data_IF_495608835934
#
_entry.id   IF_495608835934
#
_cell.length_a   1.000
_cell.length_b   1.000
_cell.length_c   1.000
_cell.angle_alpha   90.00
_cell.angle_beta   90.00
_cell.angle_gamma   90.00
#
_symmetry.space_group_name_H-M   'P 1'
#
loop_
_entity.id
_entity.type
_entity.pdbx_description
1 polymer ?
#
# COMPACT_ATOMS: atom_id res chain seq x y z
N UNK A 1 2.42 6.36 23.99
CA UNK A 1 3.23 7.10 23.31
C UNK A 1 3.03 7.74 21.24
N UNK A 2 3.59 8.38 21.13
CA UNK A 2 3.32 8.81 19.67
C UNK A 2 4.54 8.46 18.96
N UNK A 3 4.03 7.70 17.61
CA UNK A 3 5.48 6.99 17.06
C UNK A 3 5.96 8.57 16.36
N UNK A 4 6.96 7.89 15.78
CA UNK A 4 8.06 9.37 14.92
C UNK A 4 7.52 8.94 13.55
N UNK A 5 6.87 9.75 12.49
CA UNK A 5 6.83 8.84 11.47
C UNK A 5 7.60 9.91 10.40
N UNK A 6 8.51 9.59 9.35
CA UNK A 6 9.36 9.76 8.18
C UNK A 6 8.51 9.69 6.91
N UNK A 7 8.07 10.44 6.11
CA UNK A 7 7.42 10.47 5.21
C UNK A 7 8.43 10.82 3.79
N UNK A 8 8.66 9.46 2.49
CA UNK A 8 9.57 9.91 1.38
C UNK A 8 8.73 9.95 0.53
N UNK A 9 8.58 11.22 -0.69
CA UNK A 9 8.00 10.96 -1.65
C UNK A 9 8.66 10.48 -3.28
N UNK A 10 7.79 9.48 -3.76
CA UNK A 10 8.47 9.26 -5.24
C UNK A 10 7.55 10.05 -6.09
N UNK A 11 7.99 10.88 -6.55
CA UNK A 11 6.82 12.02 -7.53
C UNK A 11 6.29 11.52 -8.92
N UNK A 12 7.54 9.87 -9.63
CA UNK A 12 7.14 9.25 -11.02
C UNK A 12 5.65 8.61 -10.59
N UNK A 13 5.36 7.88 -9.42
CA UNK A 13 4.44 7.30 -8.95
C UNK A 13 3.49 7.63 -7.92
N UNK A 14 3.51 9.06 -7.29
CA UNK A 14 3.09 10.02 -6.38
C UNK A 14 2.70 9.01 -5.32
N UNK A 15 3.53 8.35 -4.86
CA UNK A 15 3.78 7.27 -3.86
C UNK A 15 4.49 7.84 -2.89
N UNK A 16 3.63 7.68 -1.80
CA UNK A 16 4.64 8.22 -0.19
C UNK A 16 5.05 6.79 0.54
N UNK A 17 6.14 6.21 0.73
CA UNK A 17 6.44 5.74 1.34
C UNK A 17 7.21 6.23 3.13
N UNK A 18 7.09 5.43 4.29
CA UNK A 18 6.81 5.92 5.57
C UNK A 18 7.76 4.85 6.33
N UNK A 19 8.60 6.10 6.80
CA UNK A 19 8.97 5.12 8.21
C UNK A 19 8.62 5.75 9.60
N UNK A 20 8.47 4.57 10.31
CA UNK A 20 7.77 4.65 11.63
C UNK A 20 8.23 3.93 13.01
N UNK A 21 8.65 5.18 13.77
CA UNK A 21 9.37 4.52 14.84
C UNK A 21 8.94 4.70 16.06
N UNK A 22 9.40 3.99 17.11
CA UNK A 22 9.43 4.55 18.43
C UNK A 22 10.74 4.92 19.16
N UNK A 23 10.60 5.66 19.13
CA UNK A 23 11.58 7.45 19.71
C UNK A 23 12.35 6.67 20.89
N UNK A 24 11.51 5.64 22.07
CA UNK A 24 12.60 5.17 23.03
C UNK A 24 13.38 3.95 22.83
N UNK A 25 13.09 3.44 21.78
CA UNK A 25 13.54 1.79 21.52
C UNK A 25 14.32 2.03 20.25
N UNK A 26 14.58 2.71 18.88
CA UNK A 26 14.73 2.93 17.93
C UNK A 26 14.60 1.89 17.24
N UNK A 27 13.10 1.28 17.64
CA UNK A 27 12.68 0.07 16.68
C UNK A 27 11.60 0.72 15.84
N UNK A 28 11.84 0.45 14.30
CA UNK A 28 10.67 1.02 13.29
C UNK A 28 10.16 -0.08 12.28
N UNK A 29 9.17 0.16 11.93
CA UNK A 29 8.73 -0.12 10.63
C UNK A 29 8.78 0.05 9.05
N UNK A 30 9.01 0.04 8.04
CA UNK A 30 8.99 0.76 6.56
C UNK A 30 7.34 0.40 6.47
N UNK A 31 7.04 1.35 5.69
CA UNK A 31 5.19 0.81 4.91
C UNK A 31 5.15 1.21 3.63
N UNK A 32 4.92 0.98 2.70
CA UNK A 32 5.30 0.67 1.17
C UNK A 32 5.84 1.58 0.28
N UNK A 33 6.90 0.65 0.00
CA UNK A 33 8.10 0.71 -0.45
C UNK A 33 8.20 1.11 -1.77
N UNK A 34 9.33 1.87 -2.05
CA UNK A 34 9.25 1.74 -3.76
C UNK A 34 10.21 1.45 -4.32
N UNK A 35 10.47 0.62 -5.23
CA UNK A 35 11.27 0.12 -6.44
C UNK A 35 11.04 0.97 -7.33
N UNK A 36 12.33 1.92 -7.44
CA UNK A 36 12.33 3.06 -8.69
C UNK A 36 12.13 1.45 -10.52
N UNK A 37 11.24 2.25 -11.33
CA UNK A 37 11.09 1.40 -12.54
C UNK A 37 11.06 2.54 -13.67
N UNK A 38 11.79 2.23 -14.46
CA UNK A 38 11.44 2.80 -16.00
C UNK A 38 10.99 1.73 -17.31
N UNK A 39 9.52 2.19 -17.44
CA UNK A 39 8.67 0.98 -17.91
C UNK A 39 9.42 0.92 -19.29
N UNK A 40 9.69 1.93 -19.95
CA UNK A 40 9.91 1.89 -21.37
C UNK A 40 11.55 1.11 -21.82
N UNK A 41 12.43 1.15 -20.58
CA UNK A 41 13.90 0.49 -20.71
C UNK A 41 13.48 -1.14 -19.82
N UNK A 42 12.74 -1.27 -19.22
CA UNK A 42 12.51 -2.45 -18.10
C UNK A 42 13.83 -2.03 -17.21
N UNK A 43 14.14 -1.21 -16.75
CA UNK A 43 15.46 -0.84 -15.63
C UNK A 43 14.83 -0.41 -14.80
N UNK A 44 15.45 -1.32 -13.65
CA UNK A 44 15.27 -0.79 -12.11
C UNK A 44 16.21 -0.09 -11.35
N UNK A 45 15.91 1.25 -10.86
CA UNK A 45 16.83 1.56 -9.76
C UNK A 45 16.26 1.61 -8.18
N UNK A 46 17.15 1.87 -7.27
CA UNK A 46 16.79 1.78 -5.92
C UNK A 46 17.27 3.66 -5.28
N UNK A 47 16.52 4.08 -5.97
CA UNK A 47 17.35 6.02 -5.49
C UNK A 47 16.22 5.94 -4.43
N UNK A 48 14.97 5.81 -4.16
CA UNK A 48 13.93 5.63 -3.32
C UNK A 48 14.06 4.90 -2.30
N UNK A 49 14.65 3.28 -2.42
CA UNK A 49 14.85 2.64 -1.18
C UNK A 49 16.13 3.20 -0.29
N UNK A 50 17.45 3.70 -1.16
CA UNK A 50 18.42 3.71 -0.61
C UNK A 50 18.06 5.34 0.21
N UNK A 51 17.24 5.75 -0.51
CA UNK A 51 16.83 7.02 1.08
C UNK A 51 16.29 6.61 2.41
N UNK A 52 15.55 5.12 2.28
CA UNK A 52 15.08 5.11 3.40
C UNK A 52 16.08 4.69 4.24
N UNK A 53 17.46 3.40 3.55
CA UNK A 53 18.14 2.73 4.19
C UNK A 53 19.17 4.21 4.91
N UNK A 54 19.70 5.37 4.41
CA UNK A 54 20.50 6.40 4.69
C UNK A 54 19.56 7.15 6.03
N UNK A 55 18.49 7.04 6.24
CA UNK A 55 17.51 7.42 6.99
C UNK A 55 17.60 6.88 8.25
N UNK A 56 16.97 5.29 8.11
CA UNK A 56 17.45 4.35 8.95
C UNK A 56 18.78 4.57 9.76
N UNK A 57 19.89 4.42 8.82
CA UNK A 57 21.22 4.03 9.37
C UNK A 57 21.45 5.43 10.13
N UNK A 58 20.89 6.47 9.61
CA UNK A 58 21.40 7.76 10.09
C UNK A 58 20.78 8.12 11.52
N UNK A 59 19.94 7.64 11.57
CA UNK A 59 19.14 8.11 12.99
C UNK A 59 19.18 6.40 13.85
N UNK A 60 19.99 5.82 13.27
CA UNK A 60 20.55 4.75 14.50
C UNK A 60 19.15 3.69 14.62
N UNK A 61 18.10 3.60 13.74
CA UNK A 61 16.75 2.11 13.62
C UNK A 61 16.84 1.13 13.50
N UNK A 62 16.42 0.76 14.07
CA UNK A 62 16.56 -0.89 13.87
C UNK A 62 15.07 -1.49 12.97
N UNK A 63 15.48 -2.08 11.99
CA UNK A 63 13.94 -2.58 11.44
C UNK A 63 13.55 -3.59 11.77
N UNK A 64 12.08 -3.66 12.39
CA UNK A 64 11.28 -4.72 13.45
C UNK A 64 10.49 -5.45 11.89
N UNK A 65 9.70 -4.55 11.20
CA UNK A 65 9.12 -4.83 9.74
C UNK A 65 8.91 -3.88 8.75
N UNK A 66 8.58 -4.35 7.68
CA UNK A 66 8.69 -4.29 6.05
C UNK A 66 6.91 -4.40 6.07
N UNK A 67 6.20 -3.35 6.11
CA UNK A 67 4.64 -3.46 6.10
C UNK A 67 4.19 -3.14 4.38
N UNK A 68 3.39 -4.43 3.69
CA UNK A 68 2.98 -3.85 2.46
C UNK A 68 1.06 -3.97 2.96
N UNK A 69 0.68 -2.22 2.74
CA UNK A 69 -0.81 -2.19 2.60
C UNK A 69 -1.64 -3.12 1.82
N UNK A 70 -1.15 -3.50 0.57
CA UNK A 70 -1.72 -3.84 -0.37
C UNK A 70 -0.62 -4.73 -1.49
N UNK A 71 -1.01 -5.34 -2.51
CA UNK A 71 -0.50 -5.23 -3.75
C UNK A 71 -0.60 -4.24 -4.98
N UNK A 72 0.29 -3.10 -4.63
CA UNK A 72 0.13 -1.70 -5.48
C UNK A 72 0.16 -2.16 -6.33
N UNK A 73 -0.41 -1.65 -7.85
CA UNK A 73 -0.53 -1.61 -9.45
C UNK A 73 0.14 -0.31 -9.92
N UNK A 74 0.82 0.61 -9.12
CA UNK A 74 1.25 1.73 -9.51
C UNK A 74 2.63 1.90 -9.46
N UNK A 75 2.73 1.41 -8.71
CA UNK A 75 4.93 1.34 -8.38
C UNK A 75 5.23 -0.22 -7.90
N UNK A 76 6.13 -0.72 -8.26
CA UNK A 76 7.17 -2.07 -8.03
C UNK A 76 7.67 -1.92 -6.14
N UNK A 77 7.12 -2.72 -5.31
CA UNK A 77 7.83 -2.77 -3.94
C UNK A 77 9.49 -2.88 -4.25
N UNK A 78 10.09 -2.41 -3.23
CA UNK A 78 11.43 -2.70 -2.44
C UNK A 78 11.60 -3.67 -1.41
N UNK A 79 10.43 -4.20 -1.27
CA UNK A 79 10.57 -4.69 0.08
C UNK A 79 11.90 -5.86 0.58
N UNK A 80 12.10 -6.72 -0.69
CA UNK A 80 13.30 -7.56 -0.71
C UNK A 80 14.65 -6.81 -0.66
N UNK A 81 14.79 -5.79 -1.20
CA UNK A 81 15.92 -5.03 -0.78
C UNK A 81 16.13 -4.24 0.31
N UNK A 82 15.46 -3.78 1.08
CA UNK A 82 15.18 -2.87 2.16
C UNK A 82 15.14 -3.98 3.03
N UNK A 83 14.57 -5.40 2.74
CA UNK A 83 15.16 -6.51 4.00
C UNK A 83 16.28 -7.52 3.76
N UNK A 84 17.02 -7.30 2.91
CA UNK A 84 18.26 -7.56 2.34
C UNK A 84 19.69 -6.66 3.37
N UNK A 85 19.26 -5.48 3.20
CA UNK A 85 20.27 -4.95 3.67
C UNK A 85 19.81 -3.92 5.10
N UNK A 86 18.68 -4.22 5.97
CA UNK A 86 18.43 -4.01 7.02
C UNK A 86 17.39 -4.84 8.18
N UNK A 87 16.92 -6.15 7.27
CA UNK A 87 16.80 -7.05 8.09
C UNK A 87 15.24 -6.72 8.38
N UNK A 88 14.66 -7.87 9.27
CA UNK A 88 13.16 -7.49 9.54
C UNK A 88 12.38 -8.51 8.67
N UNK A 89 10.77 -8.59 9.67
CA UNK A 89 10.04 -9.14 9.08
C UNK A 89 9.06 -8.47 8.02
N UNK A 90 9.07 -9.43 6.55
CA UNK A 90 8.40 -8.85 5.74
C UNK A 90 6.71 -9.47 5.72
N UNK A 91 6.03 -8.66 6.10
CA UNK A 91 4.28 -9.03 6.63
C UNK A 91 3.80 -7.59 5.10
N UNK A 92 2.37 -8.78 4.98
CA UNK A 92 0.79 -8.54 4.40
C UNK A 92 -0.32 -8.72 5.17
N UNK A 93 -1.59 -8.62 4.78
CA UNK A 93 -2.57 -8.95 4.94
C UNK A 93 -2.50 -10.39 4.44
N UNK A 94 -3.64 -11.29 5.32
CA UNK A 94 -3.70 -12.94 4.78
C UNK A 94 -4.38 -13.23 3.60
N UNK A 95 -5.01 -12.15 3.16
CA UNK A 95 -6.04 -12.56 1.99
C UNK A 95 -5.08 -11.74 0.65
N UNK A 96 -3.79 -12.05 0.86
CA UNK A 96 -3.01 -11.74 -0.54
C UNK A 96 -3.26 -13.19 -1.12
N UNK A 97 -3.62 -13.78 -0.85
CA UNK A 97 -3.71 -15.56 -1.85
C UNK A 97 -4.74 -15.14 -2.60
N UNK A 98 -6.25 -14.41 -1.90
CA UNK A 98 -6.42 -14.03 -3.10
C UNK A 98 -6.47 -13.32 -4.45
N UNK A 99 -5.46 -12.43 -4.12
CA UNK A 99 -4.99 -11.70 -5.38
C UNK A 99 -3.60 -12.57 -6.09
N UNK A 100 -3.05 -13.27 -5.31
CA UNK A 100 -2.02 -13.90 -6.07
C UNK A 100 -2.87 -15.38 -6.67
N UNK A 101 -3.97 -15.54 -6.21
CA UNK A 101 -4.86 -16.43 -7.27
C UNK A 101 -5.45 -15.92 -8.24
N UNK A 102 -5.69 -14.74 -8.49
CA UNK A 102 -6.74 -14.36 -9.51
C UNK A 102 -5.35 -13.88 -10.52
N UNK A 103 -4.51 -13.03 -9.94
CA UNK A 103 -2.96 -12.40 -10.93
C UNK A 103 -2.24 -13.70 -11.18
N UNK A 104 -1.90 -14.40 -10.40
CA UNK A 104 -1.25 -15.94 -10.85
C UNK A 104 -1.73 -16.04 -11.97
N UNK A 105 -3.27 -16.18 -12.12
CA UNK A 105 -4.02 -17.08 -13.30
C UNK A 105 -3.67 -15.94 -14.40
N UNK A 106 -4.22 -15.12 -14.54
CA UNK A 106 -3.78 -13.58 -15.37
C UNK A 106 -2.68 -13.60 -16.05
N UNK A 107 -1.52 -14.17 -15.24
CA UNK A 107 0.06 -13.76 -15.65
C UNK A 107 0.23 -14.85 -16.06
N UNK A 108 -0.53 -16.02 -16.13
CA UNK A 108 0.20 -17.82 -16.38
C UNK A 108 1.08 -17.66 -15.79
N UNK A 109 1.17 -17.42 -14.36
CA UNK A 109 2.60 -17.80 -13.42
C UNK A 109 2.50 -19.51 -13.28
N UNK A 110 3.67 -19.98 -13.44
CA UNK A 110 3.96 -21.23 -13.26
C UNK A 110 3.07 -21.77 -12.07
N UNK A 111 3.71 -23.30 -11.54
CA UNK A 111 3.57 -24.11 -10.69
C UNK A 111 4.95 -23.18 -9.86
N UNK A 112 6.05 -23.07 -10.17
CA UNK A 112 6.86 -22.38 -9.39
C UNK A 112 6.50 -21.21 -8.77
N UNK A 113 5.17 -20.59 -8.58
CA UNK A 113 4.89 -19.47 -8.06
C UNK A 113 3.41 -20.30 -7.06
N UNK A 114 3.85 -20.16 -5.84
CA UNK A 114 3.06 -20.72 -4.69
C UNK A 114 2.29 -19.65 -4.35
N UNK A 115 0.49 -20.06 -4.34
CA UNK A 115 -0.57 -18.79 -4.19
C UNK A 115 -0.77 -19.03 -2.57
N UNK A 116 0.10 -18.93 -1.60
CA UNK A 116 -0.72 -19.61 -0.46
C UNK A 116 0.32 -18.60 0.49
N UNK A 117 1.00 -17.38 0.21
CA UNK A 117 1.51 -16.14 0.42
C UNK A 117 2.62 -15.93 1.18
N UNK A 118 3.33 -17.94 0.81
CA UNK A 118 4.43 -17.97 1.32
C UNK A 118 5.73 -17.10 1.31
N UNK A 119 5.51 -16.24 0.47
CA UNK A 119 6.46 -15.24 0.13
C UNK A 119 6.61 -14.14 1.03
N UNK A 120 5.60 -13.83 1.99
CA UNK A 120 5.69 -12.72 2.99
C UNK A 120 6.37 -13.90 4.25
N UNK A 121 7.03 -13.71 5.37
CA UNK A 121 7.88 -13.76 6.27
C UNK A 121 6.46 -14.00 7.16
N UNK A 122 5.02 -12.90 7.23
CA UNK A 122 4.05 -13.18 8.28
C UNK A 122 3.23 -12.45 7.35
N UNK A 123 1.92 -12.82 7.73
CA UNK A 123 0.55 -12.90 7.28
C UNK A 123 -0.57 -12.12 8.06
N UNK A 124 -0.69 -11.27 7.96
CA UNK A 124 -1.64 -10.38 9.18
C UNK A 124 -3.11 -10.81 8.99
N UNK A 125 -3.52 -11.03 9.98
CA UNK A 125 -5.35 -10.95 10.34
C UNK A 125 -5.69 -10.01 10.70
N UNK A 126 -7.34 -9.76 10.28
CA UNK A 126 -8.12 -8.38 10.81
C UNK A 126 -8.14 -8.81 12.50
N UNK A 127 -7.51 -7.12 12.34
CA UNK A 127 -7.98 -6.78 14.12
C UNK A 127 -6.40 -7.71 14.50
N UNK A 128 -5.59 -8.62 14.21
CA UNK A 128 -3.85 -8.44 14.65
C UNK A 128 -3.17 -7.82 15.30
N UNK A 129 -2.82 -7.36 16.69
CA UNK A 129 -1.69 -6.80 17.71
C UNK A 129 -0.51 -7.18 17.14
N UNK A 130 0.20 -6.29 16.99
CA UNK A 130 1.74 -6.08 17.21
C UNK A 130 2.30 -5.36 17.62
N UNK A 131 3.80 -5.28 17.58
CA UNK A 131 4.27 -3.88 18.40
C UNK A 131 5.60 -3.75 17.02
N UNK A 132 5.40 -1.84 17.41
CA UNK A 132 7.19 -1.43 17.42
C UNK A 132 7.78 -1.15 18.00
N UNK A 133 8.66 -1.93 18.46
CA UNK A 133 9.32 -1.07 20.06
C UNK A 133 7.88 -1.48 20.96
N UNK A 134 7.50 -0.36 22.33
CA UNK A 134 7.14 -0.38 22.70
C UNK A 134 5.58 0.55 22.68
N UNK A 135 5.59 0.80 21.39
CA UNK A 135 4.21 1.13 20.47
C UNK A 135 3.57 0.02 20.69
N UNK A 136 2.26 -0.19 20.97
CA UNK A 136 1.23 -1.07 20.45
C UNK A 136 0.65 -0.39 18.91
N UNK A 137 0.39 -1.88 17.91
CA UNK A 137 0.16 -1.16 16.62
C UNK A 137 -0.93 -2.37 16.35
N UNK A 138 -2.04 -2.23 15.66
CA UNK A 138 -3.03 -3.35 14.63
C UNK A 138 -3.06 -3.37 13.68
N UNK A 139 -3.07 -4.32 12.83
CA UNK A 139 -3.48 -4.57 11.31
C UNK A 139 -5.29 -4.47 11.28
N UNK A 140 -5.33 -3.74 10.38
CA UNK A 140 -6.94 -3.61 10.06
C UNK A 140 -7.15 -3.76 8.90
N UNK A 141 -7.98 -5.23 8.21
CA UNK A 141 -8.61 -5.31 6.78
C UNK A 141 -9.43 -4.23 6.54
N UNK A 142 -8.97 -3.40 5.56
CA UNK A 142 -9.93 -2.80 5.03
C UNK A 142 -9.92 -2.96 3.16
N UNK A 143 -10.51 -3.73 3.29
CA UNK A 143 -10.83 -4.35 1.82
C UNK A 143 -11.97 -3.41 1.04
N UNK A 144 -11.80 -3.36 -0.43
CA UNK A 144 -12.66 -2.72 -1.57
C UNK A 144 -11.98 -1.89 -2.73
N UNK A 145 -11.20 -1.62 -2.66
CA UNK A 145 -10.06 -1.35 -3.47
C UNK A 145 -9.52 -2.76 -3.86
N UNK A 146 -9.04 -3.49 -3.30
CA UNK A 146 -8.35 -4.71 -3.19
C UNK A 146 -9.13 -5.47 -2.22
N UNK A 147 -9.30 -7.02 -2.66
CA UNK A 147 -9.75 -7.60 -1.47
C UNK A 147 -8.80 -7.54 -0.35
N UNK A 148 -7.07 -7.75 -0.82
CA UNK A 148 -6.22 -7.61 0.38
C UNK A 148 -5.79 -6.58 0.69
N UNK A 149 -6.47 -5.20 0.91
CA UNK A 149 -6.46 -4.23 1.78
C UNK A 149 -6.10 -4.15 3.04
N UNK A 150 -4.75 -3.88 3.86
CA UNK A 150 -4.75 -3.31 5.21
C UNK A 150 -4.25 -1.99 5.70
N UNK A 151 -4.90 -1.12 6.47
CA UNK A 151 -4.53 -0.46 7.57
C UNK A 151 -4.02 -0.55 8.49
N UNK A 152 -2.48 0.15 8.98
CA UNK A 152 -2.16 -0.51 9.91
C UNK A 152 -2.10 0.85 10.97
N UNK A 153 -2.53 0.85 12.43
CA UNK A 153 -2.22 1.42 13.22
C UNK A 153 -1.36 1.29 13.95
N UNK A 154 -0.59 2.57 14.00
CA UNK A 154 0.79 2.55 14.78
C UNK A 154 0.74 3.57 15.89
N UNK A 155 0.12 3.26 17.21
CA UNK A 155 -0.03 4.37 18.46
C UNK A 155 -1.15 5.19 18.03
N UNK A 156 -1.07 6.40 17.53
CA UNK A 156 -2.12 7.64 16.88
C UNK A 156 -1.98 7.80 15.27
N UNK A 157 -0.98 6.81 14.53
CA UNK A 157 -0.87 7.11 13.58
C UNK A 157 -1.19 5.93 12.39
N UNK A 158 -2.07 6.26 11.72
CA UNK A 158 -3.02 5.29 10.34
C UNK A 158 -2.09 5.64 9.80
N UNK A 159 -1.83 4.35 8.77
CA UNK A 159 -1.69 4.14 7.57
C UNK A 159 -2.37 3.59 6.65
N UNK A 160 -3.24 3.90 5.89
CA UNK A 160 -4.49 3.44 5.12
C UNK A 160 -4.27 2.77 4.09
N UNK A 161 -3.09 2.93 3.28
CA UNK A 161 -2.85 2.28 1.52
C UNK A 161 -3.43 3.16 0.97
N UNK A 162 -4.36 2.63 -0.18
CA UNK A 162 -5.39 3.07 -0.66
C UNK A 162 -7.08 2.91 -0.31
N UNK A 163 -6.75 2.93 0.60
CA UNK A 163 -8.43 3.05 1.26
C UNK A 163 -8.84 4.36 0.90
N UNK A 164 -8.04 5.66 1.47
CA UNK A 164 -8.34 7.22 1.83
C UNK A 164 -7.23 7.82 0.76
N UNK A 165 -7.75 9.01 0.44
CA UNK A 165 -6.85 9.81 -0.11
C UNK A 165 -7.48 11.08 0.59
N UNK A 166 -6.15 12.37 0.21
CA UNK A 166 -6.45 13.41 0.74
C UNK A 166 -7.97 14.08 0.84
N UNK A 167 -8.39 14.41 2.02
CA UNK A 167 -9.62 14.74 1.83
C UNK A 167 -10.45 15.92 0.66
N UNK A 168 -9.58 16.45 -0.25
CA UNK A 168 -10.05 16.84 -1.53
C UNK A 168 -9.92 16.18 -2.74
N UNK A 169 -9.70 14.93 -2.37
CA UNK A 169 -9.38 13.75 -3.18
C UNK A 169 -10.11 12.92 -3.49
N UNK A 170 -10.09 12.63 -2.26
CA UNK A 170 -11.66 11.26 -1.75
C UNK A 170 -10.98 10.21 -1.74
N UNK A 171 -11.29 9.24 -2.44
CA UNK A 171 -10.84 7.63 -2.11
C UNK A 171 -10.69 6.79 -3.21
N UNK A 172 -10.05 5.33 -3.23
CA UNK A 172 -9.45 5.07 -4.51
C UNK A 172 -10.49 4.47 -4.73
N UNK A 173 -10.48 3.51 -6.48
CA UNK A 173 -10.83 2.91 -7.28
C UNK A 173 -11.03 1.86 -6.62
N UNK A 174 -12.74 0.99 -7.10
CA UNK A 174 -12.91 -0.44 -6.49
C UNK A 174 -13.23 -1.79 -8.01
N UNK A 175 -12.76 -1.05 -8.83
CA UNK A 175 -13.19 -2.01 -10.03
C UNK A 175 -11.72 -2.99 -10.47
N UNK A 176 -10.72 -3.07 -10.24
CA UNK A 176 -9.74 -4.15 -9.61
C UNK A 176 -10.50 -5.86 -9.49
N UNK A 177 -10.47 -6.45 -9.91
CA UNK A 177 -10.39 -8.13 -9.32
C UNK A 177 -10.58 -8.46 -7.89
N UNK A 178 -12.09 -8.56 -7.60
CA UNK A 178 -12.30 -8.45 -6.27
C UNK A 178 -12.73 -7.13 -5.43
N UNK A 179 -12.00 -5.91 -6.08
CA UNK A 179 -12.82 -4.85 -6.03
C UNK A 179 -14.16 -4.38 -5.33
N UNK A 180 -14.74 -3.66 -4.54
CA UNK A 180 -15.82 -3.56 -4.60
C UNK A 180 -15.91 -2.54 -3.48
N UNK A 181 -17.33 -1.54 -4.61
CA UNK A 181 -17.42 -0.22 -3.61
C UNK A 181 -18.18 -0.33 -2.16
N UNK A 182 -19.31 -0.96 -2.36
CA UNK A 182 -20.11 -1.01 -0.55
C UNK A 182 -19.04 -1.75 0.15
N UNK A 183 -17.62 -2.78 0.07
CA UNK A 183 -17.00 -3.31 0.65
C UNK A 183 -16.17 -2.01 1.38
N UNK A 184 -15.84 -0.86 0.18
CA UNK A 184 -14.83 0.31 0.33
C UNK A 184 -15.42 0.65 1.72
N UNK A 185 -17.11 1.27 1.51
CA UNK A 185 -17.50 2.18 2.12
C UNK A 185 -17.99 1.47 3.83
N UNK A 186 -17.91 0.20 3.92
CA UNK A 186 -17.91 -0.27 5.48
C UNK A 186 -16.41 -0.26 5.57
N UNK A 187 -15.23 -0.56 5.28
CA UNK A 187 -13.95 -0.42 4.86
C UNK A 187 -13.36 1.47 5.59
N UNK A 188 -14.12 1.73 5.04
CA UNK A 188 -13.95 3.60 5.79
C UNK A 188 -14.85 3.84 6.94
N UNK A 189 -16.00 3.14 7.08
CA UNK A 189 -16.54 3.57 8.18
C UNK A 189 -16.33 3.00 9.76
N UNK A 190 -15.43 1.54 9.08
CA UNK A 190 -14.93 0.77 10.35
C UNK A 190 -13.62 1.97 11.17
N UNK A 191 -12.84 2.77 9.62
CA UNK A 191 -12.06 3.58 10.21
C UNK A 191 -12.29 4.61 10.69
N UNK A 192 -13.58 5.23 10.48
CA UNK A 192 -14.03 6.37 11.12
C UNK A 192 -14.45 6.15 12.44
N UNK A 193 -14.44 4.97 13.03
CA UNK A 193 -14.76 4.70 14.52
C UNK A 193 -13.81 4.87 14.92
N UNK A 194 -12.89 5.42 14.89
CA UNK A 194 -11.30 5.77 15.18
C UNK A 194 -11.66 6.97 15.98
N UNK A 195 -10.84 7.56 16.80
CA UNK A 195 -10.99 9.08 17.40
C UNK A 195 -10.46 10.16 16.38
N UNK A 196 -11.12 11.11 16.59
CA UNK A 196 -10.72 12.10 15.38
C UNK A 196 -9.19 12.39 15.20
N UNK A 197 -8.94 12.77 16.43
CA UNK A 197 -7.18 13.13 16.21
C UNK A 197 -6.39 12.27 15.82
N UNK A 198 -6.64 11.07 15.38
CA UNK A 198 -6.27 10.25 14.75
C UNK A 198 -5.39 10.55 13.34
N UNK A 199 -4.21 10.75 13.53
CA UNK A 199 -3.29 10.77 12.24
C UNK A 199 -3.47 9.74 11.17
N UNK A 200 -4.03 10.31 9.87
CA UNK A 200 -3.87 9.43 8.94
C UNK A 200 -2.58 9.41 7.65
N UNK A 201 -1.64 8.72 7.50
CA UNK A 201 -1.02 8.98 6.15
C UNK A 201 -1.34 8.30 5.12
N UNK A 202 -1.17 9.18 4.23
CA UNK A 202 -1.38 9.02 2.80
C UNK A 202 -0.34 7.67 1.80
N UNK A 203 -0.92 6.50 1.32
CA UNK A 203 -0.36 6.15 0.26
C UNK A 203 0.25 6.66 -1.01
N UNK A 204 -0.75 7.55 -1.41
CA UNK A 204 -0.55 8.45 -2.42
C UNK A 204 -1.04 10.09 -2.39
N UNK A 205 -1.13 10.55 -3.04
CA UNK A 205 -1.73 12.30 -3.58
C UNK A 205 -1.30 12.42 -5.09
N UNK A 206 -2.09 12.61 -5.34
CA UNK A 206 -2.04 13.49 -6.98
C UNK A 206 -2.39 14.46 -6.97
N UNK A 207 -2.33 15.60 -5.69
CA UNK A 207 -2.91 17.16 -5.57
C UNK A 207 -4.56 17.36 -5.96
N UNK A 208 -4.86 18.12 -5.78
CA UNK A 208 -6.73 18.66 -6.32
C UNK A 208 -6.79 19.75 -7.15
N UNK A 209 -7.25 19.86 -7.63
CA UNK A 209 -7.89 21.38 -8.03
C UNK A 209 -7.78 22.74 -7.11
N UNK A 210 -6.76 23.61 -7.41
CA UNK A 210 -6.41 24.28 -6.49
C UNK A 210 -6.03 24.29 -5.39
N UNK A 211 -5.03 22.99 -5.22
CA UNK A 211 -3.76 22.68 -4.43
C UNK A 211 -2.83 22.42 -5.29
N UNK A 212 -1.42 23.21 -5.07
CA UNK A 212 0.00 22.60 -5.87
C UNK A 212 0.62 21.90 -5.20
N UNK A 213 0.63 21.67 -3.87
CA UNK A 213 1.92 21.17 -2.83
C UNK A 213 0.93 19.57 -2.80
N UNK A 214 1.77 18.62 -2.58
CA UNK A 214 1.66 16.96 -2.41
C UNK A 214 1.63 17.49 -0.73
N UNK A 215 0.77 16.73 -0.10
CA UNK A 215 0.27 16.27 0.95
C UNK A 215 0.20 14.68 1.56
N UNK A 216 0.33 14.54 2.59
CA UNK A 216 0.97 13.25 3.21
C UNK A 216 -0.27 12.84 4.30
N UNK A 217 -0.81 13.88 4.97
CA UNK A 217 -1.12 13.75 6.45
C UNK A 217 -2.19 14.39 6.59
N UNK A 218 -3.01 13.48 7.27
CA UNK A 218 -4.40 14.07 8.04
C UNK A 218 -5.21 13.78 9.03
N UNK A 219 -6.05 13.99 9.27
CA UNK A 219 -6.75 13.23 10.84
C UNK A 219 -8.04 12.68 10.38
N UNK A 220 -8.89 11.34 10.84
CA UNK A 220 -9.92 10.88 10.97
C UNK A 220 -11.12 11.86 10.83
N UNK A 221 -10.95 12.73 11.96
CA UNK A 221 -11.78 14.15 11.94
C UNK A 221 -12.01 15.04 10.89
N UNK A 222 -10.91 15.22 10.24
CA UNK A 222 -10.71 16.03 8.67
C UNK A 222 -11.49 15.14 7.66
N UNK A 223 -11.30 13.99 7.38
CA UNK A 223 -11.59 12.74 6.66
C UNK A 223 -13.20 12.61 7.00
N UNK A 224 -13.98 12.37 7.85
CA UNK A 224 -14.98 12.19 7.98
C UNK A 224 -15.73 13.68 7.45
N UNK A 225 -15.39 14.41 8.08
CA UNK A 225 -16.08 15.88 7.88
C UNK A 225 -15.60 16.34 6.52
N UNK A 226 -15.09 16.00 5.46
CA UNK A 226 -14.40 16.88 4.90
C UNK A 226 -14.22 16.29 3.15
N UNK A 227 -14.10 14.67 3.68
CA UNK A 227 -13.54 13.91 2.08
C UNK A 227 -14.88 14.07 1.43
N UNK A 228 -14.58 14.33 -0.04
CA UNK A 228 -15.52 14.87 -0.95
C UNK A 228 -15.77 13.69 -1.49
N UNK A 229 -15.65 12.38 -1.00
CA UNK A 229 -16.56 10.91 -1.44
C UNK A 229 -17.46 10.86 -0.77
N UNK A 230 -17.09 10.52 1.07
CA UNK A 230 -17.40 9.92 1.74
C UNK A 230 -17.55 10.45 3.53
N UNK A 231 -17.93 11.64 2.98
CA UNK A 231 -18.05 12.59 4.48
C UNK A 231 -19.35 12.14 4.81
N UNK A 232 -19.67 12.82 6.42
CA UNK A 232 -21.11 12.59 6.72
C UNK A 232 -22.08 13.00 6.25
N UNK A 233 -21.94 14.04 4.59
CA UNK A 233 -23.11 14.22 4.07
C UNK A 233 -23.46 13.24 3.25
N UNK A 234 -22.39 12.36 2.86
CA UNK A 234 -22.79 10.90 2.19
C UNK A 234 -22.92 9.66 2.41
N UNK A 235 -24.02 9.37 1.99
CA UNK A 235 -24.57 8.02 2.22
C UNK A 235 -23.94 6.56 1.73
N UNK A 236 -24.18 5.77 1.82
CA UNK A 236 -23.78 4.53 0.81
C UNK A 236 -23.90 4.31 -0.33
N UNK A 237 -25.28 4.76 -0.93
CA UNK A 237 -25.84 4.74 -2.07
C UNK A 237 -24.82 5.62 -3.12
N UNK A 238 -25.23 6.81 -2.27
CA UNK A 238 -24.51 8.04 -2.90
C UNK A 238 -23.11 7.84 -3.59
N UNK A 239 -22.33 7.16 -2.04
CA UNK A 239 -21.00 6.65 -2.77
C UNK A 239 -20.75 5.36 -3.67
N UNK A 240 -21.84 4.71 -3.24
CA UNK A 240 -21.78 3.46 -4.06
C UNK A 240 -22.10 4.12 -6.14
N UNK A 241 -22.74 4.62 -6.46
CA UNK A 241 -23.21 5.24 -7.66
C UNK A 241 -21.88 5.95 -7.93
N UNK A 242 -21.61 7.00 -7.12
CA UNK A 242 -20.18 8.05 -7.57
C UNK A 242 -19.35 6.92 -8.02
N UNK A 243 -18.94 6.15 -7.10
CA UNK A 243 -17.31 5.31 -7.46
C UNK A 243 -17.62 4.61 -8.31
N UNK A 244 -18.58 3.80 -8.73
CA UNK A 244 -19.05 2.96 -9.71
C UNK A 244 -18.80 3.94 -11.00
N UNK A 245 -19.73 5.17 -11.24
CA UNK A 245 -19.88 6.00 -12.06
C UNK A 245 -18.04 6.52 -12.57
N UNK A 246 -16.94 6.46 -11.16
CA UNK A 246 -15.97 7.30 -11.66
C UNK A 246 -15.04 6.19 -12.05
N UNK A 247 -15.23 5.21 -11.44
CA UNK A 247 -14.16 3.97 -11.98
C UNK A 247 -14.50 3.96 -13.71
N UNK A 248 -15.43 3.66 -13.69
CA UNK A 248 -16.22 3.02 -15.16
C UNK A 248 -15.41 4.20 -16.32
N UNK A 249 -14.57 5.79 -16.25
CA UNK A 249 -13.94 6.78 -16.54
C UNK A 249 -12.35 6.44 -16.43
N UNK A 250 -12.01 5.48 -15.73
CA UNK A 250 -11.01 5.41 -15.30
C UNK A 250 -9.44 4.25 -16.62
N UNK A 251 -8.84 5.13 -16.63
CA UNK A 251 -7.73 3.66 -17.52
C UNK A 251 -7.04 3.11 -16.70
N UNK A 252 -6.36 2.10 -16.98
CA UNK A 252 -5.36 1.13 -16.10
C UNK A 252 -4.51 2.31 -15.80
N UNK A 253 -3.68 1.66 -14.30
CA UNK A 253 -2.58 2.35 -14.11
C UNK A 253 -1.15 2.21 -14.83
N UNK A 254 -0.53 3.09 -14.90
CA UNK A 254 0.75 3.23 -15.99
C UNK A 254 1.35 1.55 -15.67
N UNK A 255 1.50 1.12 -14.62
CA UNK A 255 2.61 0.29 -13.69
C UNK A 255 2.33 -0.98 -13.49
N UNK A 256 0.58 -1.33 -13.96
CA UNK A 256 -0.17 -2.13 -13.22
C UNK A 256 0.36 -3.80 -14.22
N UNK A 257 0.81 -4.11 -15.12
CA UNK A 257 1.26 -5.19 -15.67
C UNK A 257 2.78 -5.28 -14.78
N UNK A 258 3.83 -4.61 -14.85
CA UNK A 258 5.13 -5.08 -13.68
C UNK A 258 4.81 -5.40 -12.43
N UNK A 259 4.02 -3.84 -11.79
CA UNK A 259 3.98 -4.17 -10.10
C UNK A 259 3.44 -5.16 -10.13
N UNK A 260 2.11 -5.63 -10.77
CA UNK A 260 1.25 -6.76 -10.06
C UNK A 260 1.86 -8.34 -10.03
N UNK A 261 2.59 -8.24 -10.86
CA UNK A 261 3.58 -9.32 -10.79
C UNK A 261 4.98 -9.45 -10.17
N UNK A 262 5.21 -8.55 -10.18
CA UNK A 262 6.71 -8.30 -8.79
C UNK A 262 5.78 -8.79 -7.50
N UNK A 263 4.62 -7.61 -7.18
CA UNK A 263 4.11 -7.27 -5.57
C UNK A 263 3.39 -8.46 -5.33
N UNK A 264 3.07 -9.60 -6.08
CA UNK A 264 1.99 -10.67 -5.62
C UNK A 264 3.51 -11.81 -4.87
N UNK A 265 4.91 -11.37 -5.28
CA UNK A 265 5.95 -12.01 -5.44
C UNK A 265 6.50 -11.33 -4.15
N UNK A 266 5.64 -10.36 -3.37
CA UNK A 266 6.67 -9.83 -2.01
C UNK A 266 7.68 -9.09 -2.64
N UNK A 267 7.57 -8.36 -3.72
CA UNK A 267 8.43 -7.48 -4.01
C UNK A 267 9.94 -8.10 -5.07
N UNK A 268 9.46 -9.32 -5.38
CA UNK A 268 10.73 -10.53 -5.84
C UNK A 268 10.06 -10.42 -7.26
N UNK A 269 11.12 -10.33 -8.01
CA UNK A 269 10.93 -10.59 -9.72
C UNK A 269 10.75 -12.03 -9.77
N UNK A 270 10.12 -12.04 -10.96
CA UNK A 270 10.06 -13.64 -11.46
C UNK A 270 11.51 -14.58 -12.01
N UNK A 271 11.09 -15.29 -11.81
CA UNK A 271 12.38 -16.55 -11.53
C UNK A 271 13.08 -16.02 -13.18
N UNK A 272 13.91 -16.03 -13.12
CA UNK A 272 14.89 -15.90 -14.67
C UNK A 272 14.64 -17.73 -15.60
N UNK A 273 14.51 -17.29 -16.74
CA UNK A 273 14.33 -18.32 -17.72
C UNK A 273 16.16 -19.05 -18.22
N UNK A 274 15.46 -19.99 -19.44
CA UNK A 274 16.47 -20.43 -19.53
C UNK A 274 18.06 -19.75 -20.37
N UNK A 275 17.49 -18.87 -20.78
CA UNK A 275 18.15 -17.87 -20.87
C UNK A 275 19.47 -17.03 -19.92
N UNK A 276 18.74 -17.47 -18.73
CA UNK A 276 19.22 -16.27 -17.48
C UNK A 276 18.35 -15.23 -17.45
N UNK A 277 17.97 -14.52 -18.02
CA UNK A 277 16.89 -12.90 -17.86
C UNK A 277 15.27 -13.37 -17.58
N UNK A 278 15.45 -12.48 -16.73
CA UNK A 278 14.28 -12.51 -15.94
C UNK A 278 12.96 -11.46 -17.11
N UNK A 279 11.77 -11.72 -17.39
CA UNK A 279 10.58 -11.18 -17.63
C UNK A 279 9.13 -11.20 -17.15
N UNK A 280 8.66 -9.79 -17.29
CA UNK A 280 7.78 -9.40 -16.85
C UNK A 280 6.48 -10.04 -18.10
N UNK A 281 5.15 -10.24 -18.28
CA UNK A 281 4.67 -10.97 -19.43
C UNK A 281 3.37 -9.65 -19.25
N UNK A 282 3.24 -9.80 -20.48
CA UNK A 282 2.44 -8.37 -20.95
C UNK A 282 1.29 -9.57 -21.75
N UNK A 283 -0.23 -9.56 -20.76
CA UNK A 283 -1.14 -10.46 -21.51
C UNK A 283 -2.21 -9.61 -22.03
N UNK A 284 -2.42 -10.12 -23.80
CA UNK A 284 -2.50 -9.02 -24.82
C UNK A 284 -4.20 -9.39 -24.34
N UNK A 285 -5.30 -8.61 -24.64
CA UNK A 285 -6.55 -8.34 -24.87
C UNK A 285 -7.15 -9.00 -23.31
N UNK A 286 -6.75 -8.77 -21.96
CA UNK A 286 -7.15 -9.90 -21.09
C UNK A 286 -7.42 -8.33 -19.88
N UNK A 287 -7.17 -7.44 -20.03
CA UNK A 287 -7.35 -5.99 -18.68
C UNK A 287 -8.25 -5.35 -19.92
#
# INVERSE_FOLDING_TARGET
MQPIVKTFFDEPTFTFSHVVSDPETKECAIIDSVLDFDYASGKTDRFSADQIIAYIKEEALQTKWILETHVHADHLSAAPYLKDQLGGTLAIGDQITVVQNVFGKAFNAGSEFERDGSQFDHLFKDDESFNIGSIAAKAIHTPGHTPACMSYLIGDALFVGDTLFMPDFGTARCDFPGGDAATLYQSIQKLFALPDETRIFMCHDYKAPGRDVYLFETTIGEERQHNIHVSVEHDQADFIQMRQSRDATLGMPRLILPSVQVNMRAGHMPPAEENGQRYLKIPVDLF
#
